data_IF_180567598636
#
_entry.id   IF_180567598636
#
_cell.length_a   1.000
_cell.length_b   1.000
_cell.length_c   1.000
_cell.angle_alpha   90.00
_cell.angle_beta   90.00
_cell.angle_gamma   90.00
#
_symmetry.space_group_name_H-M   'P 1'
#
loop_
_entity.id
_entity.type
_entity.pdbx_description
1 polymer ?
#
# COMPACT_ATOMS: atom_id res chain seq x y z
N UNK A 1 30.61 29.70 -33.24
CA UNK A 1 31.27 28.54 -32.42
C UNK A 1 30.51 28.02 -31.94
N UNK A 2 30.54 26.11 -32.99
CA UNK A 2 29.21 25.59 -32.67
C UNK A 2 29.77 24.51 -31.13
N UNK A 3 29.15 24.53 -30.53
CA UNK A 3 29.35 23.34 -29.62
C UNK A 3 28.89 22.00 -29.31
N UNK A 4 29.16 21.34 -29.86
CA UNK A 4 28.95 20.00 -30.43
C UNK A 4 28.88 19.34 -28.86
N UNK A 5 27.51 18.71 -28.86
CA UNK A 5 27.83 17.55 -27.52
C UNK A 5 28.68 16.31 -27.18
N UNK A 6 29.11 16.55 -25.59
CA UNK A 6 30.06 15.26 -25.44
C UNK A 6 29.45 14.21 -25.17
N UNK A 7 30.10 13.00 -26.37
CA UNK A 7 30.06 11.55 -26.35
C UNK A 7 30.31 10.72 -24.76
N UNK A 8 29.36 10.40 -25.05
CA UNK A 8 28.96 9.62 -23.22
C UNK A 8 30.10 8.13 -23.93
N UNK A 9 31.08 7.83 -22.88
CA UNK A 9 32.05 6.92 -23.51
C UNK A 9 31.29 5.75 -22.68
N UNK A 10 31.32 4.54 -23.23
CA UNK A 10 30.92 3.27 -22.54
C UNK A 10 31.26 2.72 -21.61
N UNK A 11 30.88 2.37 -20.38
CA UNK A 11 31.54 1.88 -19.19
C UNK A 11 31.59 0.18 -19.94
N UNK A 12 32.92 -0.26 -19.11
CA UNK A 12 33.59 -1.67 -19.80
C UNK A 12 32.36 -2.59 -19.47
N UNK A 13 32.32 -3.73 -19.63
CA UNK A 13 31.44 -5.02 -19.29
C UNK A 13 32.13 -5.11 -18.17
N UNK A 14 31.26 -5.68 -17.03
CA UNK A 14 31.45 -6.67 -16.17
C UNK A 14 31.89 -8.15 -16.37
N UNK A 15 33.21 -8.13 -16.06
CA UNK A 15 34.02 -9.78 -16.52
C UNK A 15 32.94 -10.48 -15.43
N UNK A 16 32.28 -11.10 -16.11
CA UNK A 16 31.55 -12.26 -15.08
C UNK A 16 32.61 -13.52 -15.11
N UNK A 17 32.84 -13.87 -14.03
CA UNK A 17 33.94 -15.20 -13.77
C UNK A 17 33.24 -16.46 -14.32
N UNK A 18 34.02 -17.44 -15.38
CA UNK A 18 33.51 -18.52 -15.31
C UNK A 18 32.90 -19.40 -15.06
N UNK A 19 32.43 -19.41 -13.84
CA UNK A 19 31.44 -20.16 -13.08
C UNK A 19 29.74 -20.16 -13.01
N UNK A 20 29.83 -18.54 -13.93
CA UNK A 20 28.06 -18.38 -14.16
C UNK A 20 27.38 -19.04 -15.46
N UNK A 21 28.23 -19.84 -15.80
CA UNK A 21 28.03 -19.88 -17.65
C UNK A 21 27.57 -21.74 -17.23
N UNK A 22 27.27 -21.83 -16.14
CA UNK A 22 26.88 -23.98 -15.86
C UNK A 22 25.58 -23.57 -15.09
N UNK A 23 24.69 -22.44 -15.06
CA UNK A 23 23.43 -23.12 -14.41
C UNK A 23 22.43 -22.14 -14.88
N UNK A 24 21.97 -21.73 -15.90
CA UNK A 24 21.00 -21.08 -16.24
C UNK A 24 19.47 -21.44 -15.75
N UNK A 25 19.23 -20.28 -14.78
CA UNK A 25 17.83 -20.08 -14.72
C UNK A 25 17.10 -20.74 -13.23
N UNK A 26 17.74 -20.90 -12.46
CA UNK A 26 17.08 -21.25 -10.68
C UNK A 26 17.54 -19.77 -9.72
N UNK A 27 16.39 -19.16 -8.89
CA UNK A 27 16.26 -18.38 -8.48
C UNK A 27 17.25 -18.63 -7.31
N UNK A 28 17.93 -18.28 -6.51
CA UNK A 28 18.77 -18.06 -5.36
C UNK A 28 17.42 -18.40 -4.22
N UNK A 29 17.62 -20.15 -3.60
CA UNK A 29 16.48 -20.05 -2.54
C UNK A 29 16.09 -18.79 -1.55
N UNK A 30 17.23 -18.10 -1.30
CA UNK A 30 16.90 -16.85 -0.33
C UNK A 30 16.27 -15.90 -0.74
N UNK A 31 16.52 -15.75 -2.20
CA UNK A 31 15.34 -14.53 -2.96
C UNK A 31 13.88 -14.86 -2.78
N UNK A 32 13.64 -13.26 -2.45
CA UNK A 32 12.15 -12.98 -2.44
C UNK A 32 11.19 -13.18 -3.37
N UNK A 33 11.58 -13.37 -4.85
CA UNK A 33 11.26 -13.76 -5.62
C UNK A 33 10.66 -15.19 -6.03
N UNK A 34 10.98 -15.84 -4.81
CA UNK A 34 10.62 -17.51 -4.74
C UNK A 34 9.24 -17.12 -3.86
N UNK A 35 8.55 -16.25 -3.57
CA UNK A 35 7.38 -15.99 -3.07
C UNK A 35 6.35 -15.54 -4.28
N UNK A 36 5.70 -16.19 -5.19
CA UNK A 36 4.75 -15.98 -6.45
C UNK A 36 3.94 -14.66 -6.67
N UNK A 37 3.57 -14.12 -5.54
CA UNK A 37 3.23 -12.76 -5.66
C UNK A 37 4.29 -11.66 -5.82
N UNK A 38 5.08 -11.48 -5.40
CA UNK A 38 6.11 -11.10 -5.78
C UNK A 38 6.72 -10.98 -6.60
N UNK A 39 7.63 -12.50 -7.55
CA UNK A 39 7.27 -12.41 -8.37
C UNK A 39 6.27 -11.66 -9.50
N UNK A 40 5.51 -11.65 -9.15
CA UNK A 40 4.08 -11.59 -9.99
C UNK A 40 4.71 -9.67 -10.23
N UNK A 41 4.39 -9.13 -9.21
CA UNK A 41 4.52 -7.46 -8.83
C UNK A 41 5.56 -7.16 -9.93
N UNK A 42 7.04 -7.85 -9.90
CA UNK A 42 8.12 -7.16 -10.49
C UNK A 42 8.15 -8.01 -12.06
N UNK A 43 7.03 -8.75 -12.39
CA UNK A 43 7.15 -9.23 -13.77
C UNK A 43 5.86 -8.40 -14.89
N UNK A 44 5.59 -7.62 -14.12
CA UNK A 44 3.60 -7.02 -14.59
C UNK A 44 4.13 -5.81 -14.90
N UNK A 45 3.78 -5.73 -16.55
CA UNK A 45 4.20 -4.20 -17.09
C UNK A 45 3.56 -3.27 -16.90
N UNK A 46 2.38 -3.78 -16.43
CA UNK A 46 1.33 -2.95 -16.30
C UNK A 46 1.64 -1.78 -14.52
N UNK A 47 2.21 -2.34 -14.02
CA UNK A 47 2.91 -1.78 -12.85
C UNK A 47 3.96 -1.08 -12.37
N UNK A 48 4.31 -0.39 -11.83
CA UNK A 48 5.80 0.41 -11.93
C UNK A 48 5.60 0.29 -10.40
N UNK A 49 7.30 0.50 -10.18
CA UNK A 49 7.81 0.45 -8.86
C UNK A 49 8.49 1.91 -8.64
N UNK A 50 8.15 2.86 -7.99
CA UNK A 50 8.29 4.38 -8.29
C UNK A 50 9.36 4.56 -6.74
N UNK A 51 10.34 5.07 -7.11
CA UNK A 51 10.88 5.64 -5.74
C UNK A 51 10.55 6.72 -5.30
N UNK A 52 10.46 7.01 -4.13
CA UNK A 52 9.95 8.54 -4.26
C UNK A 52 10.99 9.35 -2.71
N UNK A 53 11.24 10.62 -3.17
CA UNK A 53 12.25 11.31 -2.24
C UNK A 53 12.22 11.53 -0.90
N UNK A 54 11.99 10.48 -0.32
CA UNK A 54 11.88 10.26 1.11
C UNK A 54 12.68 8.90 1.62
N UNK A 55 13.60 9.95 2.63
CA UNK A 55 14.28 8.50 3.50
C UNK A 55 13.82 7.49 4.33
N UNK A 56 13.86 6.33 4.23
CA UNK A 56 13.27 5.12 4.94
C UNK A 56 13.53 5.14 5.83
N UNK A 57 15.17 5.57 6.54
CA UNK A 57 15.59 5.55 7.65
C UNK A 57 15.29 6.08 8.84
N UNK A 58 14.93 7.54 8.65
CA UNK A 58 13.47 8.35 9.54
C UNK A 58 12.69 7.18 10.57
N UNK A 59 11.89 6.39 10.29
CA UNK A 59 11.33 5.49 9.79
C UNK A 59 12.04 4.39 10.58
N UNK A 60 12.96 3.53 10.62
CA UNK A 60 13.75 2.53 11.22
C UNK A 60 14.59 3.02 12.47
N UNK A 61 14.76 4.45 12.38
CA UNK A 61 14.92 4.99 13.82
C UNK A 61 14.26 5.81 15.06
N UNK A 62 12.97 5.51 14.47
CA UNK A 62 11.41 5.50 14.80
C UNK A 62 11.68 7.31 15.59
N UNK A 63 12.18 8.15 14.72
CA UNK A 63 11.82 9.80 14.60
C UNK A 63 10.59 10.08 14.36
N UNK A 64 10.29 9.19 12.48
CA UNK A 64 9.02 9.34 12.11
C UNK A 64 8.29 8.07 12.19
N UNK A 65 7.10 7.95 13.28
CA UNK A 65 6.37 6.86 13.54
C UNK A 65 5.44 6.36 12.64
N UNK A 66 5.59 6.59 11.33
CA UNK A 66 4.72 5.79 10.23
C UNK A 66 5.29 5.95 8.93
N UNK A 67 4.90 5.02 8.05
CA UNK A 67 5.45 5.35 6.87
C UNK A 67 5.15 6.19 6.23
N UNK A 68 5.65 7.04 5.19
CA UNK A 68 4.92 8.17 4.41
C UNK A 68 5.15 7.75 3.11
N UNK A 69 5.66 6.67 2.61
CA UNK A 69 5.50 6.21 0.70
C UNK A 69 4.36 6.61 0.44
N UNK A 70 3.72 5.25 0.72
CA UNK A 70 2.40 6.40 0.66
C UNK A 70 1.52 5.47 -0.38
N UNK A 71 0.47 5.86 -0.66
CA UNK A 71 -0.22 4.30 -1.73
C UNK A 71 -1.22 5.32 -2.65
N UNK A 72 -1.37 4.69 -4.29
CA UNK A 72 -2.50 5.35 -5.03
C UNK A 72 -2.07 4.23 -6.22
N UNK A 73 -3.19 3.76 -6.08
CA UNK A 73 -3.74 2.36 -6.76
C UNK A 73 -3.96 2.94 -8.55
N UNK A 74 -4.77 3.93 -8.40
CA UNK A 74 -5.04 4.92 -9.68
C UNK A 74 -3.54 5.31 -10.66
N UNK A 75 -2.12 5.52 -10.03
CA UNK A 75 -1.07 5.36 -10.83
C UNK A 75 -0.38 4.44 -11.27
N UNK A 76 -1.52 2.79 -10.87
CA UNK A 76 -1.06 1.56 -11.75
C UNK A 76 0.55 1.62 -10.96
N UNK A 77 1.09 1.77 -9.84
CA UNK A 77 2.59 1.78 -8.93
C UNK A 77 2.84 1.97 -7.45
N UNK A 78 3.79 1.11 -7.43
CA UNK A 78 3.98 1.04 -6.09
C UNK A 78 5.01 2.05 -5.46
N UNK A 79 4.79 2.63 -4.75
CA UNK A 79 5.72 3.65 -4.01
C UNK A 79 6.73 2.98 -2.68
N UNK A 80 7.75 3.38 -2.80
CA UNK A 80 9.19 3.00 -2.10
C UNK A 80 9.97 4.29 -1.57
N UNK A 81 9.79 4.53 -0.33
CA UNK A 81 11.46 5.20 0.42
C UNK A 81 12.56 5.13 -0.49
N UNK A 82 13.15 5.77 -0.32
CA UNK A 82 14.74 6.12 -0.79
C UNK A 82 15.42 5.44 0.51
N UNK A 83 16.54 4.65 0.05
CA UNK A 83 17.09 3.85 1.37
C UNK A 83 15.90 2.73 1.56
N UNK A 84 15.35 2.25 1.54
CA UNK A 84 14.22 1.70 2.34
C UNK A 84 15.18 0.16 2.03
N UNK A 85 14.81 -1.04 3.11
CA UNK A 85 15.23 -2.43 2.81
C UNK A 85 15.10 -2.49 1.53
N UNK A 86 13.79 -2.90 0.54
CA UNK A 86 13.00 -2.69 -0.27
C UNK A 86 14.05 -2.08 -1.21
N UNK A 87 14.06 -0.86 -1.41
CA UNK A 87 14.95 -0.13 -2.51
C UNK A 87 16.18 -0.89 -2.79
N UNK A 88 16.82 -1.39 -1.35
CA UNK A 88 18.21 -1.63 -1.85
C UNK A 88 18.35 -2.97 -1.90
N UNK A 89 17.73 -3.76 -1.81
CA UNK A 89 17.29 -5.13 -2.36
C UNK A 89 17.00 -5.43 -3.47
N UNK A 90 16.24 -4.49 -4.49
CA UNK A 90 15.48 -4.61 -5.58
C UNK A 90 16.85 -4.37 -6.71
N UNK A 91 17.85 -4.15 -7.15
CA UNK A 91 18.95 -4.24 -7.64
C UNK A 91 19.67 -5.88 -7.73
N UNK A 92 19.19 -6.62 -6.72
CA UNK A 92 19.70 -7.72 -5.92
C UNK A 92 18.73 -9.05 -6.50
N UNK A 93 17.79 -8.18 -6.43
CA UNK A 93 16.57 -9.48 -6.89
C UNK A 93 16.61 -10.56 -6.56
N UNK A 94 17.40 -11.43 -7.75
CA UNK A 94 17.74 -12.48 -7.88
C UNK A 94 19.13 -13.19 -6.96
N UNK A 95 18.93 -12.49 -6.12
CA UNK A 95 20.28 -13.05 -5.57
C UNK A 95 19.35 -13.12 -3.98
N UNK A 96 20.34 -13.37 -2.74
CA UNK A 96 20.07 -13.76 -1.56
C UNK A 96 19.33 -12.35 -1.09
N UNK A 97 18.49 -12.47 -0.30
CA UNK A 97 17.91 -11.10 0.69
C UNK A 97 18.03 -11.13 2.11
N UNK A 98 18.72 -11.97 2.16
CA UNK A 98 19.36 -12.37 3.29
C UNK A 98 19.83 -10.77 4.31
N UNK A 99 20.88 -10.32 3.46
CA UNK A 99 22.40 -9.53 4.10
C UNK A 99 21.30 -7.83 3.82
N UNK A 100 19.93 -8.09 3.10
CA UNK A 100 18.74 -7.04 3.16
C UNK A 100 18.13 -6.63 4.64
N UNK A 101 17.48 -8.17 5.11
CA UNK A 101 16.32 -8.09 5.92
C UNK A 101 17.09 -8.09 7.89
N UNK A 102 17.97 -7.28 7.46
CA UNK A 102 17.89 -6.49 9.28
C UNK A 102 16.95 -5.63 9.51
N UNK A 103 17.00 -6.31 11.39
CA UNK A 103 16.10 -6.06 11.93
C UNK A 103 14.54 -6.30 11.31
N UNK A 104 14.60 -7.80 10.60
CA UNK A 104 13.10 -8.25 9.79
C UNK A 104 12.67 -7.28 9.20
N UNK A 105 12.94 -6.18 8.62
CA UNK A 105 12.43 -5.03 7.91
C UNK A 105 11.98 -5.46 6.03
N UNK A 106 12.79 -5.67 5.69
CA UNK A 106 12.51 -6.10 4.34
C UNK A 106 11.11 -6.87 4.11
N UNK A 107 11.32 -8.19 4.52
CA UNK A 107 10.03 -8.87 4.42
C UNK A 107 8.56 -8.42 4.50
N UNK A 108 8.65 -7.27 5.74
CA UNK A 108 7.31 -6.53 6.14
C UNK A 108 7.26 -5.52 4.87
N UNK A 109 8.19 -5.09 4.13
CA UNK A 109 8.02 -4.44 3.02
C UNK A 109 8.00 -4.82 1.79
N UNK A 110 8.47 -5.97 1.25
CA UNK A 110 8.15 -7.00 0.07
C UNK A 110 6.36 -7.23 0.37
N UNK A 111 6.43 -7.77 1.70
CA UNK A 111 4.86 -7.83 1.29
C UNK A 111 3.87 -6.92 1.38
N UNK A 112 3.96 -5.63 1.86
CA UNK A 112 3.39 -4.21 1.48
C UNK A 112 3.37 -4.04 0.30
N UNK A 113 4.45 -4.07 -1.03
CA UNK A 113 4.54 -4.30 -2.05
C UNK A 113 3.66 -5.12 -2.88
N UNK A 114 3.13 -6.31 -2.39
CA UNK A 114 2.60 -7.25 -3.03
C UNK A 114 0.81 -7.06 -3.14
N UNK A 115 0.89 -6.41 -1.72
CA UNK A 115 -0.52 -5.39 -0.95
C UNK A 115 -0.86 -5.02 -2.35
N UNK A 116 0.13 -3.65 -2.00
CA UNK A 116 -0.36 -2.53 -2.79
C UNK A 116 -0.41 -3.20 -4.71
N UNK A 117 0.50 -3.71 -4.73
CA UNK A 117 0.30 -4.38 -6.26
C UNK A 117 -1.13 -5.02 -6.21
N UNK A 118 -1.67 -5.64 -5.53
CA UNK A 118 -3.35 -6.60 -5.35
C UNK A 118 -4.15 -5.48 -5.39
N UNK A 119 -4.07 -4.63 -4.82
CA UNK A 119 -4.74 -3.00 -5.53
C UNK A 119 -4.71 -2.57 -6.64
N UNK A 120 -3.74 -1.70 -7.15
CA UNK A 120 -3.95 -1.48 -8.44
C UNK A 120 -4.10 -2.60 -9.51
N UNK A 121 -3.94 -3.99 -9.25
CA UNK A 121 -4.51 -5.36 -9.85
C UNK A 121 -5.77 -5.12 -9.91
N UNK A 122 -6.49 -5.04 -8.38
CA UNK A 122 -8.19 -5.08 -8.12
C UNK A 122 -8.75 -3.92 -9.48
N UNK A 123 -8.30 -2.80 -8.94
CA UNK A 123 -8.72 -1.41 -9.89
C UNK A 123 -8.40 -1.46 -11.51
N UNK A 124 -7.57 -2.18 -11.93
CA UNK A 124 -7.66 -2.99 -13.95
C UNK A 124 -9.12 -3.50 -14.19
N UNK A 125 -9.30 -4.99 -12.94
CA UNK A 125 -10.73 -5.24 -13.14
C UNK A 125 -11.60 -5.01 -12.88
N UNK A 126 -11.89 -4.17 -11.94
CA UNK A 126 -12.83 -3.37 -11.68
C UNK A 126 -12.94 -2.73 -12.73
N UNK A 127 -12.40 -1.33 -13.23
CA UNK A 127 -12.68 -0.82 -14.37
C UNK A 127 -12.84 -1.74 -15.68
N UNK A 128 -12.54 -2.83 -16.27
CA UNK A 128 -12.82 -3.49 -17.03
C UNK A 128 -13.95 -4.56 -16.80
N UNK A 129 -14.18 -5.01 -15.86
CA UNK A 129 -15.41 -5.58 -15.48
C UNK A 129 -16.83 -4.79 -15.02
N UNK A 130 -16.74 -3.44 -15.01
CA UNK A 130 -17.40 -2.60 -14.28
C UNK A 130 -17.08 -0.77 -15.12
N UNK A 131 -16.99 -0.96 -16.30
CA UNK A 131 -16.15 -0.19 -17.50
C UNK A 131 -17.46 1.49 -17.17
N UNK A 132 -18.69 0.73 -17.09
CA UNK A 132 -19.90 1.66 -17.32
C UNK A 132 -19.82 2.87 -15.84
N UNK A 133 -19.66 2.05 -14.82
CA UNK A 133 -18.85 3.20 -13.73
C UNK A 133 -17.77 4.27 -13.96
N UNK A 134 -16.68 3.77 -14.40
CA UNK A 134 -15.47 4.74 -14.69
C UNK A 134 -14.40 4.55 -13.79
N UNK A 135 -14.71 3.52 -13.11
CA UNK A 135 -13.78 3.67 -11.58
C UNK A 135 -12.47 4.04 -11.94
N UNK A 136 -12.12 5.21 -11.50
CA UNK A 136 -10.57 5.80 -11.11
C UNK A 136 -11.02 7.05 -12.12
N UNK A 137 -11.48 7.13 -12.86
CA UNK A 137 -11.51 8.02 -14.35
C UNK A 137 -12.49 9.52 -13.84
N UNK A 138 -14.20 8.65 -13.84
CA UNK A 138 -15.21 9.92 -13.84
C UNK A 138 -15.43 10.36 -12.87
N UNK A 139 -15.72 11.37 -12.79
CA UNK A 139 -15.72 12.48 -11.48
C UNK A 139 -16.62 12.10 -10.43
N UNK A 140 -15.84 11.86 -8.72
CA UNK A 140 -16.83 11.34 -7.90
C UNK A 140 -18.04 12.19 -7.78
N UNK A 141 -18.80 12.27 -7.94
CA UNK A 141 -20.02 13.26 -7.05
C UNK A 141 -20.71 12.36 -6.22
N UNK A 142 -21.77 13.30 -5.42
CA UNK A 142 -22.75 12.51 -4.43
C UNK A 142 -23.21 11.41 -4.58
N UNK A 143 -24.14 11.47 -5.87
CA UNK A 143 -24.97 10.25 -6.64
C UNK A 143 -23.86 8.88 -7.18
N UNK A 144 -22.66 8.70 -7.29
CA UNK A 144 -21.60 7.66 -7.68
C UNK A 144 -20.90 7.42 -6.43
N UNK A 145 -20.98 8.37 -5.06
CA UNK A 145 -20.03 8.18 -3.88
C UNK A 145 -19.58 6.83 -3.60
N UNK A 146 -21.07 6.36 -2.97
CA UNK A 146 -20.40 4.97 -2.30
C UNK A 146 -20.55 3.56 -3.18
N UNK A 147 -20.60 4.01 -4.46
CA UNK A 147 -19.87 3.05 -5.69
C UNK A 147 -18.58 3.19 -5.47
N UNK A 148 -18.22 3.70 -5.71
CA UNK A 148 -16.93 4.01 -5.63
C UNK A 148 -16.02 3.88 -4.50
N UNK A 149 -16.56 4.03 -3.20
CA UNK A 149 -16.29 3.64 -2.14
C UNK A 149 -16.39 1.92 -1.75
N UNK A 150 -17.49 1.66 -2.19
CA UNK A 150 -17.27 0.19 -2.24
C UNK A 150 -16.04 -0.72 -3.40
N UNK A 151 -16.01 -0.17 -4.34
CA UNK A 151 -14.55 -0.79 -5.28
C UNK A 151 -13.14 -0.73 -4.67
N UNK A 152 -13.75 0.19 -3.73
CA UNK A 152 -11.68 0.36 -2.85
C UNK A 152 -11.90 -0.62 -1.84
N UNK A 153 -12.69 -0.53 -1.24
CA UNK A 153 -13.19 -2.09 -0.28
C UNK A 153 -13.21 -3.11 -0.67
N UNK A 154 -13.16 -3.47 -1.80
CA UNK A 154 -12.99 -5.12 -2.73
C UNK A 154 -11.58 -4.70 -2.71
N UNK A 155 -11.11 -4.03 -3.32
CA UNK A 155 -9.60 -3.91 -3.74
C UNK A 155 -8.81 -4.01 -2.79
N UNK A 156 -9.37 -3.23 -0.95
CA UNK A 156 -8.73 -3.75 0.31
C UNK A 156 -9.37 -5.65 0.34
N UNK A 157 -10.09 -5.98 0.02
CA UNK A 157 -10.32 -7.63 0.30
C UNK A 157 -9.23 -8.04 -0.55
N UNK A 158 -9.49 -8.23 -1.79
CA UNK A 158 -8.53 -8.70 -2.53
C UNK A 158 -7.56 -8.67 -2.11
N UNK A 159 -6.75 -7.96 -1.91
CA UNK A 159 -5.50 -7.33 -1.40
C UNK A 159 -5.46 -8.37 -0.14
N UNK A 160 -6.09 -8.34 0.94
CA UNK A 160 -6.29 -9.25 2.29
C UNK A 160 -6.50 -10.54 2.01
N UNK A 161 -7.37 -10.84 1.19
CA UNK A 161 -7.74 -12.18 0.77
C UNK A 161 -6.55 -12.98 0.02
N UNK A 162 -6.17 -12.97 -1.31
CA UNK A 162 -5.19 -12.96 -1.75
C UNK A 162 -3.96 -13.15 -1.03
N UNK A 163 -2.99 -11.83 -0.61
CA UNK A 163 -1.88 -12.45 0.27
C UNK A 163 -2.41 -12.80 1.91
N UNK A 164 -3.06 -12.48 2.51
CA UNK A 164 -2.83 -12.81 3.57
C UNK A 164 -3.07 -14.15 3.88
N UNK A 165 -4.55 -14.27 3.93
CA UNK A 165 -5.49 -15.68 3.36
C UNK A 165 -5.15 -16.67 2.45
N UNK A 166 -4.83 -15.97 1.59
CA UNK A 166 -5.04 -17.64 0.46
C UNK A 166 -3.49 -18.13 0.24
N UNK A 167 -2.68 -17.46 1.11
CA UNK A 167 -1.23 -17.09 0.75
C UNK A 167 -0.45 -17.57 2.05
N UNK A 168 0.15 -16.02 2.75
CA UNK A 168 0.66 -16.60 3.87
C UNK A 168 0.35 -17.28 4.86
N UNK A 169 -1.34 -17.47 4.96
CA UNK A 169 -1.87 -18.42 6.30
C UNK A 169 -1.81 -19.92 6.16
N UNK A 170 -1.60 -19.97 4.95
CA UNK A 170 -0.88 -21.38 4.13
C UNK A 170 0.60 -21.83 4.23
N UNK A 171 1.27 -21.45 4.41
CA UNK A 171 3.19 -21.48 4.38
C UNK A 171 3.92 -21.33 5.63
N UNK A 172 4.55 -21.52 5.84
CA UNK A 172 5.69 -21.14 6.30
C UNK A 172 6.91 -20.19 5.44
N UNK A 173 6.91 -18.79 6.11
CA UNK A 173 7.47 -18.16 5.04
C UNK A 173 9.13 -18.72 5.07
N UNK A 174 10.11 -19.11 5.84
CA UNK A 174 11.14 -19.13 6.35
C UNK A 174 11.28 -21.08 5.37
N UNK A 175 10.22 -21.66 4.78
CA UNK A 175 10.17 -22.62 4.48
C UNK A 175 10.38 -22.28 2.55
N UNK A 176 9.39 -20.98 2.35
CA UNK A 176 9.62 -20.58 1.14
C UNK A 176 11.08 -19.87 0.57
N UNK A 177 11.33 -18.82 1.99
CA UNK A 177 12.37 -18.41 1.04
C UNK A 177 13.06 -17.97 2.72
N UNK A 178 14.16 -19.23 2.81
CA UNK A 178 15.00 -18.97 4.17
C UNK A 178 15.85 -17.47 4.42
N UNK A 179 15.47 -16.46 4.67
CA UNK A 179 15.76 -14.97 5.10
C UNK A 179 15.80 -15.20 6.68
N UNK A 180 15.53 -15.73 7.50
CA UNK A 180 15.65 -15.80 8.87
C UNK A 180 14.35 -14.67 9.08
N UNK A 181 13.39 -14.68 8.38
CA UNK A 181 11.89 -14.03 9.16
C UNK A 181 11.07 -14.62 10.37
N UNK A 182 10.49 -13.50 11.12
CA UNK A 182 10.10 -13.88 12.39
C UNK A 182 8.81 -13.19 11.55
N UNK A 183 8.31 -12.62 10.22
CA UNK A 183 7.08 -12.55 10.03
C UNK A 183 6.47 -13.74 9.68
N UNK A 184 5.17 -13.67 10.54
CA UNK A 184 4.27 -14.99 10.34
C UNK A 184 3.09 -14.46 8.72
N UNK A 185 2.57 -13.50 8.87
CA UNK A 185 2.03 -12.88 7.78
C UNK A 185 1.40 -11.51 7.63
N UNK A 186 0.73 -10.79 7.18
CA UNK A 186 0.98 -9.52 6.95
C UNK A 186 -0.18 -8.07 7.87
N UNK A 187 -0.99 -8.52 7.22
CA UNK A 187 -2.42 -7.77 7.85
C UNK A 187 -3.38 -8.76 8.78
N UNK A 188 -3.69 -9.75 8.19
CA UNK A 188 -4.02 -10.16 9.55
C UNK A 188 -3.79 -11.51 9.96
N UNK A 189 -4.57 -12.54 10.94
CA UNK A 189 -4.02 -13.25 12.45
C UNK A 189 -4.47 -14.53 11.72
N UNK A 190 -5.48 -14.34 10.90
CA UNK A 190 -5.77 -16.04 10.64
C UNK A 190 -4.94 -16.95 9.98
N UNK A 191 -4.87 -18.54 10.75
CA UNK A 191 -4.07 -19.35 10.02
C UNK A 191 -4.83 -20.56 9.78
N UNK A 192 -4.09 -20.76 8.77
CA UNK A 192 -4.86 -22.37 7.91
C UNK A 192 -5.01 -23.74 8.92
N UNK A 193 -3.77 -23.60 9.78
CA UNK A 193 -3.28 -24.52 10.89
C UNK A 193 -4.51 -25.03 12.10
N UNK A 194 -5.35 -23.33 11.82
CA UNK A 194 -6.18 -23.72 13.15
C UNK A 194 -7.97 -23.78 12.14
N UNK A 195 -7.54 -24.10 11.15
CA UNK A 195 -9.22 -24.16 10.55
C UNK A 195 -10.12 -25.10 11.19
N UNK A 196 -9.44 -26.26 11.73
CA UNK A 196 -10.92 -27.09 12.53
C UNK A 196 -11.08 -26.51 13.62
N UNK A 197 -10.22 -25.58 14.38
CA UNK A 197 -10.50 -24.84 15.62
C UNK A 197 -12.05 -23.80 15.11
N UNK A 198 -11.83 -23.04 14.09
CA UNK A 198 -12.69 -22.38 13.65
C UNK A 198 -14.05 -22.66 13.18
N UNK A 199 -13.74 -24.03 12.19
CA UNK A 199 -14.82 -24.94 12.23
C UNK A 199 -15.80 -25.26 12.97
N UNK A 200 -15.24 -26.12 14.17
CA UNK A 200 -15.99 -26.21 15.15
C UNK A 200 -17.44 -24.97 15.66
N UNK A 201 -17.17 -23.87 14.91
CA UNK A 201 -18.24 -22.81 15.79
C UNK A 201 -18.84 -22.71 14.45
N UNK A 202 -18.06 -22.89 12.90
CA UNK A 202 -18.64 -22.46 12.04
C UNK A 202 -18.11 -23.28 10.86
N UNK A 203 -18.98 -24.54 11.02
CA UNK A 203 -18.62 -25.86 9.94
C UNK A 203 -18.63 -26.06 8.49
N UNK A 204 -19.36 -24.71 8.18
CA UNK A 204 -19.05 -24.17 7.06
C UNK A 204 -18.26 -23.07 6.13
N UNK A 205 -17.43 -23.43 7.33
CA UNK A 205 -16.58 -22.14 6.62
C UNK A 205 -15.24 -22.81 6.04
N UNK A 206 -15.22 -22.32 4.86
CA UNK A 206 -14.30 -22.21 3.12
C UNK A 206 -13.50 -21.19 2.82
N UNK A 207 -12.63 -21.08 4.36
CA UNK A 207 -11.46 -19.93 3.55
C UNK A 207 -10.64 -20.06 2.53
N UNK A 208 -9.92 -21.53 2.08
CA UNK A 208 -9.95 -21.91 0.70
C UNK A 208 -10.43 -22.19 -0.12
N UNK A 209 -11.27 -20.94 -0.40
CA UNK A 209 -12.38 -20.71 -1.71
C UNK A 209 -13.00 -19.51 -2.32
N UNK A 210 -12.94 -19.53 -3.71
CA UNK A 210 -12.94 -18.18 -4.24
C UNK A 210 -14.44 -17.39 -3.78
N UNK A 211 -15.23 -17.80 -3.14
CA UNK A 211 -16.26 -17.51 -2.41
C UNK A 211 -15.88 -16.58 -1.50
N UNK A 212 -15.15 -17.18 -0.65
CA UNK A 212 -15.01 -16.40 0.48
C UNK A 212 -14.07 -14.97 0.25
N UNK A 213 -13.41 -14.66 -0.60
CA UNK A 213 -13.82 -13.29 -1.44
C UNK A 213 -14.66 -12.64 -0.85
N UNK A 214 -15.93 -13.11 -1.54
CA UNK A 214 -17.35 -12.27 -1.20
C UNK A 214 -18.01 -11.79 0.29
N UNK A 215 -17.70 -12.99 1.29
CA UNK A 215 -17.86 -13.12 2.64
C UNK A 215 -17.11 -11.66 3.18
N UNK A 216 -15.66 -11.69 2.96
CA UNK A 216 -15.28 -10.89 3.25
C UNK A 216 -15.32 -9.29 2.67
N UNK A 217 -15.42 -9.38 1.54
CA UNK A 217 -15.88 -7.87 1.38
C UNK A 217 -16.95 -7.82 1.77
N UNK A 218 -18.04 -8.50 2.10
CA UNK A 218 -19.65 -8.16 2.85
C UNK A 218 -18.97 -7.93 4.27
N UNK A 219 -18.46 -8.36 4.65
CA UNK A 219 -18.08 -7.66 6.21
C UNK A 219 -16.95 -6.27 5.80
N UNK A 220 -16.35 -6.24 5.25
CA UNK A 220 -15.30 -4.74 5.44
C UNK A 220 -16.56 -3.99 4.73
N UNK A 221 -18.00 -4.30 4.16
CA UNK A 221 -18.77 -3.45 4.08
C UNK A 221 -19.73 -3.20 5.22
N UNK A 222 -20.05 -4.45 5.82
CA UNK A 222 -21.37 -3.77 7.05
C UNK A 222 -20.78 -4.27 8.13
N UNK A 223 -19.34 -4.57 8.66
CA UNK A 223 -18.75 -5.12 9.95
C UNK A 223 -19.96 -6.65 10.65
N UNK A 224 -20.26 -7.23 9.85
CA UNK A 224 -20.56 -8.57 10.01
C UNK A 224 -20.79 -9.56 9.51
N UNK A 225 -19.72 -10.62 10.01
CA UNK A 225 -19.44 -11.45 10.04
C UNK A 225 -20.35 -12.94 10.28
N UNK A 226 -20.89 -13.26 9.30
CA UNK A 226 -22.10 -14.66 9.47
C UNK A 226 -20.85 -15.65 9.79
N UNK A 227 -21.88 -16.44 10.84
CA UNK A 227 -21.36 -17.74 11.19
C UNK A 227 -20.62 -18.19 12.52
N UNK A 228 -20.58 -17.02 13.29
CA UNK A 228 -20.11 -16.73 14.80
C UNK A 228 -20.68 -16.41 15.16
N UNK A 229 -21.00 -16.70 17.01
CA UNK A 229 -21.46 -15.72 18.18
C UNK A 229 -20.35 -15.21 18.73
N UNK A 230 -20.96 -14.01 20.04
CA UNK A 230 -20.31 -13.85 20.82
C UNK A 230 -19.26 -14.52 21.81
N UNK A 231 -20.03 -16.09 22.41
CA UNK A 231 -19.56 -16.86 23.06
C UNK A 231 -18.70 -17.68 22.38
N UNK A 232 -18.72 -18.28 20.95
CA UNK A 232 -17.81 -18.83 20.34
C UNK A 232 -16.06 -17.69 20.32
N UNK A 233 -16.59 -16.58 20.24
CA UNK A 233 -15.44 -15.57 20.40
C UNK A 233 -14.90 -15.56 21.87
N UNK A 234 -15.46 -16.07 22.95
CA UNK A 234 -14.83 -16.22 24.22
C UNK A 234 -14.22 -17.64 24.58
N UNK A 235 -15.07 -18.68 23.77
CA UNK A 235 -14.50 -20.07 23.95
C UNK A 235 -13.43 -20.29 23.27
N UNK A 236 -12.91 -19.30 22.34
CA UNK A 236 -12.00 -19.49 21.24
C UNK A 236 -10.89 -18.26 21.12
N UNK A 237 -9.63 -18.75 21.85
CA UNK A 237 -8.56 -17.15 21.80
C UNK A 237 -8.37 -16.90 20.62
N UNK A 238 -8.19 -17.74 19.71
CA UNK A 238 -7.52 -18.05 17.73
C UNK A 238 -8.83 -17.14 17.16
N UNK A 239 -10.15 -17.51 17.39
CA UNK A 239 -11.41 -16.92 16.69
C UNK A 239 -11.23 -15.87 17.35
N UNK A 240 -10.97 -15.12 18.64
CA UNK A 240 -10.98 -13.65 19.02
C UNK A 240 -10.22 -12.98 18.62
N UNK A 241 -8.97 -12.88 18.36
CA UNK A 241 -7.91 -12.22 18.00
C UNK A 241 -8.37 -11.83 16.19
N UNK A 242 -8.87 -12.84 15.28
CA UNK A 242 -8.84 -13.06 14.39
C UNK A 242 -9.94 -12.20 13.97
N UNK A 243 -11.32 -12.27 14.05
CA UNK A 243 -12.28 -11.50 14.06
C UNK A 243 -12.38 -9.98 14.92
N UNK A 244 -12.15 -10.10 15.82
CA UNK A 244 -12.03 -8.38 16.63
C UNK A 244 -10.75 -7.59 16.14
N UNK A 245 -9.56 -8.14 15.68
CA UNK A 245 -8.89 -7.44 14.21
C UNK A 245 -9.81 -6.90 13.13
N UNK A 246 -10.20 -7.90 12.04
CA UNK A 246 -11.07 -7.34 11.12
C UNK A 246 -12.21 -6.85 11.45
N UNK A 247 -13.26 -6.61 12.53
CA UNK A 247 -14.40 -5.63 13.12
C UNK A 247 -13.54 -4.33 13.14
N UNK A 248 -11.92 -4.66 13.39
CA UNK A 248 -11.06 -2.79 14.01
C UNK A 248 -11.33 -2.47 12.48
N UNK A 249 -10.81 -3.42 11.75
CA UNK A 249 -9.88 -2.81 10.54
C UNK A 249 -10.67 -2.46 9.14
N UNK A 250 -11.53 -3.29 9.51
CA UNK A 250 -13.23 -2.75 8.53
C UNK A 250 -13.91 -2.01 8.10
N UNK A 251 -14.28 -1.39 9.55
CA UNK A 251 -14.53 0.10 10.13
C UNK A 251 -13.76 1.11 9.86
N UNK A 252 -12.32 0.85 9.77
CA UNK A 252 -11.38 1.95 9.27
C UNK A 252 -11.23 1.89 8.00
N UNK A 253 -11.10 1.49 7.40
CA UNK A 253 -11.01 1.09 5.66
C UNK A 253 -12.33 1.61 5.14
N UNK A 254 -13.58 1.89 6.01
CA UNK A 254 -14.76 2.30 5.69
C UNK A 254 -14.29 3.93 5.58
N UNK A 255 -14.09 4.28 6.97
CA UNK A 255 -13.76 5.89 7.86
C UNK A 255 -12.78 5.96 6.54
N UNK A 256 -11.33 5.53 6.24
CA UNK A 256 -10.41 5.88 5.63
C UNK A 256 -10.62 6.06 3.91
N UNK A 257 -11.60 5.13 3.56
CA UNK A 257 -11.69 5.28 1.87
C UNK A 257 -12.64 6.67 1.90
N UNK A 258 -13.51 6.61 2.79
CA UNK A 258 -14.50 7.86 2.17
C UNK A 258 -13.65 9.32 2.69
N UNK A 259 -12.96 9.68 3.49
CA UNK A 259 -12.31 10.73 3.72
C UNK A 259 -11.56 10.43 2.71
N UNK A 260 -10.79 9.55 1.44
CA UNK A 260 -9.39 9.97 0.32
C UNK A 260 -10.99 10.16 -0.26
N UNK A 261 -11.67 9.85 -0.59
CA UNK A 261 -12.56 9.52 -1.98
C UNK A 261 -13.16 10.93 -1.67
N UNK A 262 -13.84 11.58 -0.76
CA UNK A 262 -14.27 12.71 -0.33
C UNK A 262 -13.42 14.16 -0.91
N UNK A 263 -12.13 13.63 -0.65
CA UNK A 263 -10.80 14.49 -0.61
C UNK A 263 -10.82 14.82 -2.51
N UNK A 264 -10.72 13.47 -3.07
CA UNK A 264 -10.71 13.49 -4.20
C UNK A 264 -12.00 13.54 -4.86
N UNK A 265 -12.88 13.91 -4.41
CA UNK A 265 -14.19 14.23 -5.42
C UNK A 265 -14.40 15.76 -6.10
N UNK A 266 -15.24 15.87 -7.05
CA UNK A 266 -16.04 17.12 -8.01
C UNK A 266 -16.78 17.91 -6.69
N UNK A 267 -17.67 16.81 -6.12
CA UNK A 267 -18.56 17.92 -4.95
C UNK A 267 -17.82 18.05 -3.77
N UNK A 268 -18.28 19.41 -2.90
CA UNK A 268 -17.70 19.10 -1.75
C UNK A 268 -18.48 18.36 -0.56
N UNK A 269 -17.92 17.14 -0.42
CA UNK A 269 -18.77 16.42 0.21
C UNK A 269 -18.04 16.29 1.83
N UNK A 270 -19.16 16.26 2.55
CA UNK A 270 -18.83 16.39 3.84
C UNK A 270 -19.80 15.28 4.83
N UNK A 271 -18.39 14.58 5.14
CA UNK A 271 -19.23 13.86 6.22
C UNK A 271 -18.86 13.19 8.10
N UNK A 272 -19.94 13.05 8.78
CA UNK A 272 -19.78 13.41 10.35
C UNK A 272 -19.16 11.70 10.38
N UNK A 273 -18.53 11.53 11.69
CA UNK A 273 -18.38 10.40 11.97
C UNK A 273 -18.82 9.46 12.16
N UNK A 274 -19.97 9.83 12.21
CA UNK A 274 -21.30 8.29 11.86
C UNK A 274 -21.29 8.06 10.77
N UNK A 275 -21.19 8.63 9.71
CA UNK A 275 -21.26 8.27 8.24
C UNK A 275 -19.99 7.74 7.68
N UNK A 276 -19.10 8.38 8.33
CA UNK A 276 -17.61 7.75 7.88
C UNK A 276 -17.28 6.20 8.49
N UNK A 277 -18.08 5.94 9.51
CA UNK A 277 -17.75 4.57 9.83
C UNK A 277 -18.60 3.54 9.39
N UNK A 278 -19.71 4.05 8.89
CA UNK A 278 -21.59 3.73 8.28
C UNK A 278 -21.31 2.36 7.59
N UNK A 279 -22.07 1.55 7.26
CA UNK A 279 -22.14 0.20 6.16
C UNK A 279 -21.90 0.96 5.12
N UNK A 280 -21.57 0.17 3.90
CA UNK A 280 -21.75 0.33 2.52
C UNK A 280 -22.73 -0.50 1.70
N UNK A 281 -23.90 -0.33 1.36
CA UNK A 281 -24.79 -1.34 0.41
C UNK A 281 -23.69 -1.93 -0.39
N UNK A 282 -24.10 -3.22 -0.61
CA UNK A 282 -23.20 -4.36 -1.32
C UNK A 282 -24.02 -5.27 -2.12
N UNK A 283 -25.13 -5.18 -1.74
CA UNK A 283 -26.23 -6.12 -2.24
C UNK A 283 -26.62 -6.08 -3.47
N UNK A 284 -26.29 -5.22 -4.25
CA UNK A 284 -26.85 -4.41 -5.87
C UNK A 284 -26.41 -5.99 -6.55
N UNK A 285 -26.58 -6.41 -7.74
CA UNK A 285 -26.58 -7.60 -8.54
C UNK A 285 -24.87 -7.77 -9.48
N UNK A 286 -24.93 -6.27 -9.81
CA UNK A 286 -23.19 -5.55 -10.48
C UNK A 286 -22.53 -5.67 -9.58
N UNK A 287 -22.89 -5.43 -7.87
CA UNK A 287 -21.97 -5.38 -6.84
C UNK A 287 -21.28 -6.81 -6.76
N UNK A 288 -22.14 -7.74 -6.83
CA UNK A 288 -22.28 -9.45 -6.25
C UNK A 288 -21.83 -10.00 -7.83
N UNK A 289 -21.96 -9.66 -8.72
CA UNK A 289 -20.87 -10.03 -10.27
C UNK A 289 -19.93 -10.11 -10.20
N UNK A 290 -19.32 -8.20 -9.86
CA UNK A 290 -17.93 -8.34 -9.77
C UNK A 290 -17.23 -8.59 -8.90
N UNK A 291 -17.60 -8.84 -7.69
CA UNK A 291 -17.14 -9.92 -6.50
C UNK A 291 -16.64 -11.27 -7.09
N UNK A 292 -17.58 -11.82 -7.22
CA UNK A 292 -17.23 -13.02 -8.17
C UNK A 292 -16.73 -13.44 -8.93
N UNK A 293 -16.56 -12.33 -10.25
CA UNK A 293 -15.76 -12.32 -11.48
C UNK A 293 -14.36 -12.30 -10.64
N UNK A 294 -14.17 -11.41 -10.13
CA UNK A 294 -12.90 -10.84 -9.47
C UNK A 294 -12.11 -12.05 -8.42
N UNK A 295 -13.14 -12.82 -7.57
CA UNK A 295 -12.78 -13.98 -6.83
C UNK A 295 -11.91 -14.84 -7.26
N UNK A 296 -12.82 -15.65 -8.77
CA UNK A 296 -12.21 -16.48 -9.42
C UNK A 296 -10.78 -16.16 -10.25
N UNK A 297 -10.73 -14.95 -10.68
CA UNK A 297 -9.31 -14.42 -11.54
C UNK A 297 -8.52 -14.16 -10.21
N UNK A 298 -8.54 -13.86 -8.81
CA UNK A 298 -7.69 -13.80 -7.70
C UNK A 298 -7.38 -14.98 -7.59
N UNK A 299 -8.22 -16.13 -7.81
CA UNK A 299 -7.83 -17.44 -7.26
C UNK A 299 -6.70 -18.17 -8.35
N UNK A 300 -7.37 -18.18 -9.04
CA UNK A 300 -6.03 -18.10 -10.37
C UNK A 300 -4.98 -17.86 -10.10
N UNK A 301 -4.94 -16.37 -9.76
CA UNK A 301 -3.57 -15.74 -9.70
C UNK A 301 -2.76 -15.78 -8.40
N UNK A 302 -3.40 -16.56 -7.78
CA UNK A 302 -2.85 -17.05 -6.52
C UNK A 302 -2.43 -18.20 -5.90
N UNK A 303 -3.78 -19.35 -6.05
CA UNK A 303 -3.52 -20.51 -6.17
C UNK A 303 -2.69 -21.23 -7.52
N UNK A 304 -3.02 -20.77 -8.42
CA UNK A 304 -2.11 -21.88 -9.80
C UNK A 304 -0.88 -20.60 -10.26
N UNK A 305 -0.53 -19.15 -9.95
CA UNK A 305 0.42 -18.49 -10.05
C UNK A 305 0.38 -18.14 -11.45
N UNK A 306 -1.19 -18.13 -12.50
CA UNK A 306 -1.15 -17.12 -13.45
C UNK A 306 -1.24 -15.67 -12.95
N UNK A 307 -0.40 -14.72 -14.23
CA UNK A 307 -0.47 -13.14 -13.86
C UNK A 307 -1.97 -12.92 -14.13
N UNK A 308 -2.74 -13.25 -14.61
CA UNK A 308 -4.47 -13.09 -14.71
C UNK A 308 -4.40 -11.04 -14.97
N UNK A 309 -3.36 -10.99 -15.86
CA UNK A 309 -3.55 -9.48 -16.30
C UNK A 309 -4.83 -8.85 -16.69
N UNK A 310 -5.03 -7.71 -16.32
CA UNK A 310 -6.64 -7.05 -16.99
C UNK A 310 -6.02 -6.66 -18.01
N UNK A 311 -5.03 -5.76 -18.23
CA UNK A 311 -4.48 -4.64 -18.88
C UNK A 311 -3.53 -4.18 -18.83
N UNK A 312 -3.41 -3.13 -20.32
CA UNK A 312 -2.20 -2.12 -20.12
C UNK A 312 -2.24 -1.31 -18.79
N UNK A 313 -1.02 -0.61 -18.35
CA UNK A 313 -0.96 0.37 -17.15
C UNK A 313 -2.29 1.43 -17.21
N UNK A 314 -2.90 1.85 -16.26
CA UNK A 314 -3.78 2.88 -16.42
C UNK A 314 -3.30 4.38 -16.24
N UNK A 315 -4.23 4.84 -17.41
CA UNK A 315 -3.39 6.50 -18.10
C UNK A 315 -3.51 7.45 -16.65
N UNK A 316 -2.14 7.31 -16.40
CA UNK A 316 -2.11 8.51 -14.79
C UNK A 316 -2.82 9.79 -15.26
N UNK A 317 -2.81 10.67 -16.38
CA UNK A 317 -3.21 11.52 -16.77
C UNK A 317 -4.56 11.69 -16.68
N UNK A 318 -5.48 10.71 -16.70
CA UNK A 318 -7.05 10.68 -17.01
C UNK A 318 -7.60 10.25 -15.24
N UNK A 319 -6.48 9.72 -14.53
CA UNK A 319 -6.99 9.03 -13.19
C UNK A 319 -7.09 10.63 -11.96
N UNK A 320 -8.22 10.42 -11.08
CA UNK A 320 -8.94 10.92 -9.91
C UNK A 320 -7.74 12.10 -9.62
N UNK A 321 -8.03 13.23 -9.59
CA UNK A 321 -7.44 14.37 -8.44
C UNK A 321 -7.84 15.40 -7.99
N UNK A 322 -7.24 15.35 -6.75
CA UNK A 322 -8.01 16.41 -5.95
C UNK A 322 -7.78 17.84 -6.57
N UNK A 323 -9.21 18.49 -6.52
CA UNK A 323 -9.76 19.68 -7.35
C UNK A 323 -8.10 20.69 -6.68
N UNK A 324 -7.76 21.69 -7.37
CA UNK A 324 -6.79 22.34 -6.92
C UNK A 324 -6.85 23.24 -6.33
N UNK A 325 -8.30 23.81 -6.31
CA UNK A 325 -8.86 24.80 -5.02
C UNK A 325 -8.93 24.02 -3.82
N UNK A 326 -9.17 22.63 -3.50
CA UNK A 326 -9.04 21.94 -2.29
C UNK A 326 -8.12 22.55 -1.48
N UNK A 327 -8.49 22.79 -0.28
CA UNK A 327 -7.52 23.05 0.86
C UNK A 327 -6.75 21.56 1.39
N UNK A 328 -5.89 21.89 0.98
CA UNK A 328 -4.35 20.88 1.44
C UNK A 328 -4.73 20.04 2.64
N UNK A 329 -4.58 18.82 2.60
CA UNK A 329 -4.57 18.01 3.21
C UNK A 329 -3.72 16.83 3.01
N UNK A 330 -2.36 16.80 4.09
CA UNK A 330 -1.31 16.04 3.61
C UNK A 330 -1.52 14.97 4.33
N UNK A 331 -2.78 14.02 4.72
CA UNK A 331 -3.02 12.72 4.44
C UNK A 331 -2.97 12.09 3.38
N UNK A 332 -3.29 13.28 2.27
CA UNK A 332 -4.10 12.78 0.92
C UNK A 332 -3.04 13.45 -0.24
N UNK A 333 -1.64 13.93 0.15
CA UNK A 333 -1.44 14.82 -0.84
C UNK A 333 0.29 14.74 -0.34
N UNK A 334 0.94 14.41 -1.84
CA UNK A 334 2.72 14.15 -1.58
C UNK A 334 3.42 15.52 -1.46
N UNK A 335 3.74 15.87 -0.14
CA UNK A 335 4.33 17.16 -0.08
C UNK A 335 5.98 17.63 -1.36
N UNK A 336 6.36 16.21 -1.65
CA UNK A 336 7.30 16.59 -3.08
C UNK A 336 6.46 16.85 -4.37
N UNK A 337 5.17 17.34 -4.42
CA UNK A 337 4.50 17.73 -5.39
C UNK A 337 3.55 18.64 -5.18
N UNK A 338 3.83 19.38 -4.18
CA UNK A 338 3.03 20.54 -3.47
C UNK A 338 3.91 22.09 -3.30
N UNK A 339 2.84 22.64 -4.20
CA UNK A 339 3.78 23.76 -3.64
C UNK A 339 4.25 24.28 -2.47
N UNK A 340 4.73 25.32 -1.91
CA UNK A 340 5.03 25.88 -0.49
C UNK A 340 3.94 25.94 -0.14
N UNK A 341 3.55 25.62 1.40
CA UNK A 341 2.39 26.17 2.03
C UNK A 341 2.30 27.28 2.84
N UNK A 342 1.81 28.24 1.86
CA UNK A 342 1.77 29.39 3.23
C UNK A 342 1.73 29.02 4.67
N UNK A 343 2.48 30.04 5.32
CA UNK A 343 2.52 29.88 6.69
C UNK A 343 0.93 30.29 7.58
N UNK A 344 -0.09 30.91 6.99
CA UNK A 344 -0.93 30.78 7.00
C UNK A 344 -1.62 29.86 7.14
N UNK A 345 -1.74 29.16 5.82
CA UNK A 345 -2.37 28.02 5.67
C UNK A 345 -1.71 26.75 7.07
N UNK A 346 -0.83 26.86 6.74
CA UNK A 346 -0.11 25.85 8.07
C UNK A 346 -1.11 26.10 9.26
N UNK A 347 -0.93 27.29 9.94
CA UNK A 347 -1.47 27.82 11.19
C UNK A 347 -2.65 27.57 11.51
N UNK A 348 -3.66 27.34 10.11
CA UNK A 348 -5.09 27.00 10.40
C UNK A 348 -5.62 25.59 9.67
N UNK A 349 -4.34 24.90 9.48
CA UNK A 349 -4.11 23.19 9.42
C UNK A 349 -4.76 22.54 10.62
N UNK A 350 -5.80 21.68 10.55
CA UNK A 350 -5.56 20.34 11.54
C UNK A 350 -4.78 19.70 11.57
N UNK A 351 -4.85 19.84 12.96
CA UNK A 351 -3.62 18.77 14.10
C UNK A 351 -3.19 17.67 13.47
N UNK A 352 -4.02 17.18 12.82
CA UNK A 352 -3.96 15.90 12.22
C UNK A 352 -3.05 15.81 10.73
N UNK A 353 -3.42 16.47 9.87
CA UNK A 353 -3.60 17.14 8.94
C UNK A 353 -1.69 17.72 9.07
N UNK A 354 -1.67 18.40 10.06
CA UNK A 354 0.00 18.98 10.20
C UNK A 354 0.95 17.86 10.20
N UNK A 355 0.57 16.95 11.00
CA UNK A 355 1.51 15.66 11.93
C UNK A 355 1.83 14.96 10.36
N UNK A 356 0.73 15.13 9.74
CA UNK A 356 1.36 14.16 8.30
C UNK A 356 2.10 15.13 7.59
N UNK A 357 1.84 16.28 7.16
CA UNK A 357 3.19 17.42 6.93
C UNK A 357 4.05 17.12 7.30
N UNK A 358 4.57 17.41 8.72
CA UNK A 358 5.85 17.33 9.67
C UNK A 358 6.28 16.52 9.05
N UNK A 359 5.41 14.45 9.02
CA UNK A 359 6.61 13.63 9.08
C UNK A 359 6.72 13.63 7.47
N UNK A 360 5.67 14.03 6.48
CA UNK A 360 6.43 13.84 5.21
C UNK A 360 7.74 15.09 5.32
N UNK A 361 7.83 16.22 5.95
CA UNK A 361 8.95 17.44 5.88
C UNK A 361 10.20 16.43 6.20
N UNK A 362 10.12 15.95 7.40
CA UNK A 362 11.31 15.29 7.90
C UNK A 362 12.05 14.32 6.83
N UNK A 363 11.02 13.38 6.30
CA UNK A 363 11.91 12.57 5.93
C UNK A 363 12.29 12.85 4.13
N UNK A 364 11.94 14.23 4.42
CA UNK A 364 12.93 14.74 2.60
C UNK A 364 14.14 14.64 3.37
N UNK A 365 14.77 14.99 4.19
CA UNK A 365 16.22 14.89 4.73
C UNK A 365 17.02 14.02 4.87
N UNK A 366 17.77 13.71 3.80
CA UNK A 366 18.73 12.47 3.59
C UNK A 366 19.44 12.12 5.22
N UNK A 367 18.59 11.18 5.90
CA UNK A 367 19.47 10.84 7.29
C UNK A 367 20.54 10.58 7.73
N UNK A 368 21.30 10.36 6.86
CA UNK A 368 23.21 10.03 7.24
C UNK A 368 23.49 11.49 7.12
N UNK A 369 23.22 12.72 6.84
CA UNK A 369 23.94 13.56 6.31
C UNK A 369 23.25 14.82 7.46
N UNK A 370 22.10 14.01 8.35
CA UNK A 370 21.40 15.04 9.12
C UNK A 370 22.23 15.40 10.19
N UNK A 371 22.13 16.44 10.89
CA UNK A 371 23.22 16.65 12.18
C UNK A 371 22.13 15.99 13.23
N UNK A 372 22.83 15.30 14.59
CA UNK A 372 21.73 14.66 15.29
C UNK A 372 21.57 16.03 16.33
N UNK A 373 22.41 16.87 16.76
CA UNK A 373 21.93 18.18 17.59
C UNK A 373 20.69 18.89 16.86
N UNK A 374 20.54 18.73 15.49
CA UNK A 374 19.72 19.68 14.91
C UNK A 374 18.43 18.96 14.94
N UNK A 375 17.91 17.81 15.70
CA UNK A 375 16.90 17.23 16.05
C UNK A 375 15.57 17.69 16.60
N UNK A 376 15.93 18.32 17.74
CA UNK A 376 15.17 19.01 18.45
C UNK A 376 14.73 20.24 18.06
N UNK A 377 14.96 20.52 16.12
CA UNK A 377 14.15 21.71 15.88
C UNK A 377 12.92 21.17 15.12
N UNK A 378 12.43 19.36 15.18
CA UNK A 378 11.07 19.13 14.72
C UNK A 378 10.23 18.95 15.94
N UNK A 379 10.79 18.86 17.11
CA UNK A 379 9.98 19.02 17.90
C UNK A 379 9.33 20.15 18.64
N UNK A 380 10.19 21.61 18.26
CA UNK A 380 9.98 22.98 18.09
C UNK A 380 8.89 23.12 16.81
N UNK A 381 9.28 22.37 15.65
CA UNK A 381 8.45 22.90 14.22
C UNK A 381 6.74 22.06 14.94
N UNK A 382 6.62 21.40 15.97
CA UNK A 382 5.41 20.35 15.77
C UNK A 382 4.41 20.98 17.23
N UNK A 383 5.61 21.81 18.04
CA UNK A 383 4.61 22.27 19.08
C UNK A 383 4.20 23.52 19.05
N UNK A 384 4.48 24.35 17.74
CA UNK A 384 4.37 26.03 17.61
C UNK A 384 3.43 25.47 15.93
N UNK A 385 3.72 24.57 15.17
CA UNK A 385 2.69 24.40 13.83
C UNK A 385 3.63 25.34 13.23
N UNK A 386 4.87 25.48 12.73
CA UNK A 386 5.03 26.19 11.88
C UNK A 386 6.54 25.96 11.95
N UNK A 387 6.31 25.20 10.31
CA UNK A 387 7.52 24.85 9.31
C UNK A 387 8.67 25.85 8.94
N UNK A 388 8.41 27.33 9.09
CA UNK A 388 9.16 28.53 8.96
C UNK A 388 10.32 28.34 9.48
N UNK A 389 10.27 27.78 10.98
CA UNK A 389 11.22 26.99 11.74
C UNK A 389 12.00 26.39 11.15
N UNK A 390 11.89 25.26 10.13
CA UNK A 390 12.36 24.29 9.85
C UNK A 390 13.41 24.98 8.73
N UNK A 391 12.35 26.03 8.00
CA UNK A 391 13.07 26.91 6.67
C UNK A 391 14.29 27.39 7.31
N UNK A 392 14.81 27.61 8.24
CA UNK A 392 15.24 28.81 8.60
C UNK A 392 16.46 28.03 9.40
N UNK A 393 16.20 26.84 10.58
CA UNK A 393 17.16 26.07 11.08
C UNK A 393 18.04 25.11 10.41
N UNK A 394 17.21 24.42 9.30
CA UNK A 394 17.69 23.34 8.68
C UNK A 394 17.88 23.84 7.35
N UNK A 395 18.52 25.12 7.18
CA UNK A 395 18.67 25.03 5.91
C UNK A 395 19.97 25.03 5.42
N UNK A 396 20.36 24.60 4.25
CA UNK A 396 21.48 24.16 3.60
C UNK A 396 21.65 22.15 4.21
N UNK A 397 20.90 21.88 4.83
CA UNK A 397 21.08 20.38 5.12
C UNK A 397 20.24 19.87 3.98
N UNK A 398 21.07 18.82 3.63
CA UNK A 398 20.73 17.52 2.29
C UNK A 398 19.18 17.47 2.47
N UNK A 399 19.09 17.78 1.60
CA UNK A 399 17.47 16.99 0.98
C UNK A 399 17.48 16.39 -0.07
N UNK A 400 16.64 14.73 -0.03
CA UNK A 400 16.67 13.97 -1.12
C UNK A 400 16.13 14.57 -2.69
N UNK A 401 16.46 14.44 -3.49
CA UNK A 401 15.56 14.70 -5.55
C UNK A 401 14.28 14.29 -5.14
N UNK A 402 13.81 14.94 -5.67
CA UNK A 402 12.55 14.25 -5.91
C UNK A 402 12.05 13.75 -7.05
N UNK A 403 11.70 12.46 -6.76
CA UNK A 403 11.40 11.72 -8.11
C UNK A 403 10.57 12.32 -9.20
N UNK A 404 10.76 11.76 -10.39
CA UNK A 404 9.88 12.30 -11.96
C UNK A 404 8.62 12.05 -11.29
N UNK A 405 8.17 10.27 -11.32
CA UNK A 405 7.38 9.58 -11.26
C UNK A 405 6.46 9.89 -10.16
N UNK A 406 6.57 10.88 -9.08
CA UNK A 406 5.87 11.20 -8.23
C UNK A 406 4.36 11.64 -8.10
N UNK A 407 3.30 11.03 -7.64
CA UNK A 407 2.37 11.41 -7.60
C UNK A 407 1.52 13.09 -6.70
N UNK A 408 1.01 13.97 -7.27
CA UNK A 408 0.28 14.27 -6.33
C UNK A 408 -0.33 14.16 -5.18
N UNK A 409 -1.19 13.67 -5.18
CA UNK A 409 -1.78 12.74 -4.76
C UNK A 409 -1.83 11.53 -4.34
N UNK A 410 -1.39 11.09 -2.86
CA UNK A 410 -1.35 9.80 -2.47
C UNK A 410 -2.09 9.87 -1.53
N UNK A 411 -2.39 8.42 -0.45
CA UNK A 411 -3.40 8.02 0.56
C UNK A 411 -1.92 7.59 1.46
N UNK A 412 -1.86 8.53 2.58
CA UNK A 412 -0.60 8.35 3.63
C UNK A 412 -1.69 7.68 4.78
N UNK A 413 -1.89 6.18 5.02
CA UNK A 413 -2.58 5.41 6.13
C UNK A 413 -1.21 5.83 7.43
N UNK A 414 -2.03 5.23 8.49
CA UNK A 414 -0.72 5.37 9.57
C UNK A 414 -1.00 3.84 10.54
#
# INVERSE_FOLDING_TARGET
MDHAPLRQVPLPPAVMSADEAGNAGALHPESLLRIPLLSQVFDDPAIAIVRRGIDARWKYEETVETRVDGFNPLRSAVFIGTHSRLDRWLPHRHGSARPFNEGDALMPEALFCAHDYLHSWAYHWIDRLQPGLGFGCSPITTANFEDMVFCHILSEAVATVGLDYWYLSTIDLNEVVPVGTVQKGLTVSYREEWSEEYRRFNPGLAVQHPAFLGQLTRFYCDGVFVGFDVRDLQRSPALHNWIVHELSYGRLQRRYCRQWFAYLSADDIRLSDKRLDAPIACDEAWKQRLVGEIGERLWAKVKQGEMCAAGPRLDPERSWRAPVKRAPDFRFLNLNRCEPVSPAAVKSMPKEAFEFLLRQYVARFDYEAFPAEALGVFTLMREEQDLSIGDRLLRGIKRLPQGAAEPRDLFLYN
#
